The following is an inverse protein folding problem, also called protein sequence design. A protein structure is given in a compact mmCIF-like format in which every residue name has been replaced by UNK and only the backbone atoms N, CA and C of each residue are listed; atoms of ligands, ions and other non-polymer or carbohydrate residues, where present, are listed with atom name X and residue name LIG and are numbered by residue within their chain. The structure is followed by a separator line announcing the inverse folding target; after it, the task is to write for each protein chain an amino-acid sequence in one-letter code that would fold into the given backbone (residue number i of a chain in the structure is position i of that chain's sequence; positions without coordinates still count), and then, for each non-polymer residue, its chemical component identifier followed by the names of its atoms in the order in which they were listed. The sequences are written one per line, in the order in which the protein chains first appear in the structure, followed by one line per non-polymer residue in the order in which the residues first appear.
data_IF_109474313378
#
_entry.id   IF_109474313378
#
_cell.length_a   1.000
_cell.length_b   1.000
_cell.length_c   1.000
_cell.angle_alpha   90.00
_cell.angle_beta   90.00
_cell.angle_gamma   90.00
#
_symmetry.space_group_name_H-M   'P 1'
#
loop_
_entity.id
_entity.type
_entity.pdbx_description
1 polymer ?
#
# COMPACT_ATOMS: atom_id res chain seq x y z
N UNK A 1 -3.64 -13.00 4.41
CA UNK A 1 -2.12 -12.43 5.53
C UNK A 1 -1.34 -13.57 5.67
N UNK A 2 -0.31 -13.73 5.47
CA UNK A 2 0.68 -14.92 5.69
C UNK A 2 0.80 -15.38 7.12
N UNK A 3 0.19 -16.58 7.02
CA UNK A 3 -0.14 -17.07 8.22
C UNK A 3 0.66 -18.55 8.27
N UNK A 4 1.88 -18.32 8.80
CA UNK A 4 3.03 -20.04 8.83
C UNK A 4 1.84 -20.27 10.03
N UNK A 5 1.35 -21.07 10.12
CA UNK A 5 0.70 -22.05 10.58
C UNK A 5 2.02 -23.25 10.80
N UNK A 6 2.27 -23.48 11.88
CA UNK A 6 3.43 -24.56 12.63
C UNK A 6 2.61 -25.30 13.76
N UNK A 7 2.04 -26.27 13.19
CA UNK A 7 1.80 -27.19 14.21
C UNK A 7 2.58 -27.25 14.94
N UNK A 8 3.19 -27.29 16.30
CA UNK A 8 3.97 -27.65 17.01
C UNK A 8 3.87 -28.72 18.05
N UNK A 9 2.27 -29.00 18.17
CA UNK A 9 2.18 -30.19 18.37
C UNK A 9 1.01 -30.88 18.41
N UNK A 10 -0.37 -32.20 18.27
CA UNK A 10 -1.35 -32.20 18.57
C UNK A 10 -2.20 -31.42 18.94
N UNK A 11 -3.12 -30.59 18.45
CA UNK A 11 -3.98 -29.82 19.21
C UNK A 11 -3.16 -28.07 19.51
N UNK A 12 -2.23 -27.91 18.91
CA UNK A 12 -1.71 -26.46 19.23
C UNK A 12 -0.45 -26.03 18.77
N UNK A 13 -1.48 -25.01 17.61
CA UNK A 13 -0.94 -24.17 16.56
C UNK A 13 -0.45 -23.06 16.95
N UNK A 14 0.77 -22.66 16.58
CA UNK A 14 1.70 -21.30 16.77
C UNK A 14 1.79 -20.91 15.68
N UNK A 15 0.93 -19.56 15.64
CA UNK A 15 0.71 -18.32 15.03
C UNK A 15 2.07 -17.17 15.42
N UNK A 16 2.85 -17.76 13.92
CA UNK A 16 4.44 -16.69 13.25
C UNK A 16 3.73 -15.45 12.75
N UNK A 17 3.84 -14.80 13.18
CA UNK A 17 3.00 -13.36 12.91
C UNK A 17 4.70 -12.53 11.85
N UNK A 18 4.71 -12.59 10.60
CA UNK A 18 6.00 -11.80 10.06
C UNK A 18 5.42 -10.24 9.67
N UNK A 19 5.89 -9.32 9.88
CA UNK A 19 5.29 -8.31 9.25
C UNK A 19 5.23 -8.23 7.61
N UNK A 20 4.20 -8.39 7.18
CA UNK A 20 3.80 -8.17 5.61
C UNK A 20 4.03 -9.82 4.92
N UNK A 21 3.49 -10.13 3.82
CA UNK A 21 3.79 -11.09 2.58
C UNK A 21 4.61 -11.24 2.29
N UNK A 22 5.29 -12.18 2.03
CA UNK A 22 6.59 -12.32 1.16
C UNK A 22 6.26 -11.77 -0.13
N UNK A 23 5.24 -11.68 -0.61
CA UNK A 23 4.70 -10.69 -1.68
C UNK A 23 5.21 -9.15 -1.81
N UNK A 24 4.60 -8.82 -0.51
CA UNK A 24 4.87 -7.61 -0.13
C UNK A 24 6.16 -6.51 0.01
N UNK A 25 6.81 -7.66 0.61
CA UNK A 25 8.22 -7.46 0.68
C UNK A 25 8.80 -7.23 -0.66
N UNK A 26 8.92 -8.22 -2.02
CA UNK A 26 9.34 -7.88 -3.00
C UNK A 26 8.94 -6.87 -3.82
N UNK A 27 7.55 -6.70 -3.21
CA UNK A 27 6.98 -5.87 -3.99
C UNK A 27 8.05 -4.16 -3.52
N UNK A 28 7.47 -4.02 -2.22
CA UNK A 28 8.68 -3.10 -2.10
C UNK A 28 10.27 -2.65 -2.59
N UNK A 29 10.59 -3.70 -2.33
CA UNK A 29 12.18 -4.23 -3.56
C UNK A 29 12.05 -3.50 -4.00
N UNK A 30 11.26 -3.61 -5.40
CA UNK A 30 10.72 -3.27 -6.46
C UNK A 30 10.87 -2.23 -6.64
N UNK A 31 9.91 -1.91 -5.80
CA UNK A 31 9.26 0.08 -6.06
C UNK A 31 10.53 0.76 -5.44
N UNK A 32 11.43 0.46 -4.65
CA UNK A 32 12.85 1.31 -4.16
C UNK A 32 13.78 1.24 -5.25
N UNK A 33 14.08 -0.27 -5.90
CA UNK A 33 15.30 -0.16 -7.02
C UNK A 33 14.45 0.51 -8.46
N UNK A 34 13.05 0.24 -8.57
CA UNK A 34 12.31 1.06 -9.86
C UNK A 34 12.69 2.56 -9.28
N UNK A 35 12.78 3.15 -8.45
CA UNK A 35 13.02 4.26 -8.04
C UNK A 35 13.88 4.69 -8.00
N UNK A 36 15.15 4.26 -7.48
CA UNK A 36 16.45 4.51 -7.64
C UNK A 36 17.04 4.07 -9.46
N UNK A 37 16.64 3.19 -9.90
CA UNK A 37 17.14 2.82 -11.68
C UNK A 37 16.18 4.42 -12.22
N UNK A 38 15.25 5.18 -11.78
CA UNK A 38 13.81 6.02 -12.62
C UNK A 38 14.94 7.61 -11.94
N UNK A 39 15.63 7.61 -10.79
CA UNK A 39 16.58 8.08 -10.62
C UNK A 39 17.83 8.29 -11.35
N UNK A 40 19.01 7.30 -11.70
CA UNK A 40 19.86 7.14 -12.27
C UNK A 40 19.32 7.78 -13.73
N UNK A 41 18.44 7.08 -14.30
CA UNK A 41 18.21 7.70 -15.48
C UNK A 41 18.06 8.75 -15.60
N UNK A 42 16.70 9.63 -14.70
CA UNK A 42 16.66 11.10 -15.06
C UNK A 42 18.28 11.67 -14.59
N UNK A 43 18.94 11.50 -13.79
CA UNK A 43 19.82 12.26 -13.86
C UNK A 43 20.99 12.10 -14.74
N UNK A 44 21.20 10.95 -15.44
CA UNK A 44 21.97 10.82 -16.48
C UNK A 44 21.78 11.97 -17.73
N UNK A 45 20.59 12.18 -18.16
CA UNK A 45 19.89 12.59 -19.04
C UNK A 45 20.05 13.96 -18.47
N UNK A 46 19.63 14.51 -17.45
CA UNK A 46 19.59 16.08 -16.67
C UNK A 46 20.77 16.88 -16.56
N UNK A 47 21.31 15.76 -15.85
CA UNK A 47 22.65 16.03 -14.77
C UNK A 47 22.05 17.03 -13.72
N UNK A 48 20.92 16.58 -13.28
CA UNK A 48 20.75 17.50 -12.80
C UNK A 48 19.85 16.51 -11.11
N UNK A 49 20.75 16.56 -10.42
CA UNK A 49 20.33 15.50 -9.23
C UNK A 49 19.17 16.22 -8.67
N UNK A 50 18.58 17.34 -8.13
CA UNK A 50 17.53 17.63 -7.12
C UNK A 50 16.19 17.54 -8.46
N UNK A 51 16.22 17.55 -9.79
CA UNK A 51 15.00 16.79 -10.37
C UNK A 51 14.82 15.48 -10.21
N UNK A 52 15.91 15.16 -10.63
CA UNK A 52 16.20 13.08 -10.51
C UNK A 52 15.15 12.44 -8.87
N UNK A 53 15.99 13.29 -7.91
CA UNK A 53 15.37 13.11 -6.66
C UNK A 53 13.82 13.33 -6.17
N UNK A 54 13.32 14.26 -6.58
CA UNK A 54 12.43 14.78 -6.97
C UNK A 54 11.53 14.14 -7.59
N UNK A 55 11.55 13.79 -8.98
CA UNK A 55 10.75 13.01 -9.58
C UNK A 55 10.85 11.01 -9.34
N UNK A 56 11.90 11.15 -8.76
CA UNK A 56 12.09 9.65 -8.62
C UNK A 56 11.08 9.54 -7.15
N UNK A 57 11.46 10.01 -6.16
CA UNK A 57 10.98 10.20 -4.58
C UNK A 57 9.13 10.45 -5.26
N UNK A 58 8.82 11.14 -5.92
CA UNK A 58 7.54 11.75 -6.12
C UNK A 58 6.74 10.20 -6.73
N UNK A 59 7.55 9.62 -8.00
CA UNK A 59 7.16 7.80 -8.26
C UNK A 59 6.77 7.60 -7.22
N UNK A 60 8.02 6.73 -5.97
CA UNK A 60 7.64 5.92 -5.24
C UNK A 60 6.51 6.04 -4.45
N UNK A 61 7.03 7.80 -4.00
CA UNK A 61 5.55 7.91 -3.27
C UNK A 61 4.10 7.67 -3.32
N UNK A 62 3.45 8.10 -4.93
CA UNK A 62 2.84 7.62 -5.66
C UNK A 62 2.26 5.87 -5.26
N UNK A 63 3.33 5.46 -6.05
CA UNK A 63 3.36 3.65 -5.94
C UNK A 63 2.83 3.21 -4.47
N UNK A 64 3.76 3.79 -3.63
CA UNK A 64 3.62 3.24 -2.05
C UNK A 64 2.00 4.44 -1.56
N UNK A 65 1.56 5.06 -1.94
CA UNK A 65 0.34 5.96 -1.22
C UNK A 65 -0.48 5.11 -2.09
N UNK A 66 -0.90 4.79 -3.00
CA UNK A 66 -1.62 4.02 -3.61
C UNK A 66 -1.88 2.85 -3.17
N UNK A 67 -0.89 1.90 -2.71
CA UNK A 67 -1.10 1.14 -2.59
C UNK A 67 -1.41 0.82 -1.04
N UNK A 68 -0.66 2.03 0.11
CA UNK A 68 -1.23 2.16 1.02
C UNK A 68 -2.80 2.07 1.22
N UNK A 69 -3.04 3.08 0.39
CA UNK A 69 -4.60 3.76 0.88
C UNK A 69 -5.68 2.32 0.36
N UNK A 70 -5.15 1.77 -0.66
CA UNK A 70 -6.09 0.41 -1.53
C UNK A 70 -6.00 -0.55 -0.39
N UNK A 71 -5.05 -0.77 0.80
CA UNK A 71 -4.94 -1.51 2.00
C UNK A 71 -5.71 -1.62 3.05
N UNK A 72 -5.30 0.37 3.03
CA UNK A 72 -6.27 0.42 4.64
C UNK A 72 -7.86 0.33 3.78
N UNK A 73 -8.65 0.93 2.97
CA UNK A 73 -9.46 1.02 2.55
C UNK A 73 -10.17 -0.85 2.35
N UNK A 74 -9.38 -2.21 2.06
CA UNK A 74 -9.43 -3.08 1.95
C UNK A 74 -9.90 -3.60 3.49
N UNK A 75 -9.19 -2.81 4.67
CA UNK A 75 -9.32 -3.27 5.92
C UNK A 75 -10.48 -2.60 6.72
N UNK A 76 -10.94 -1.69 6.02
CA UNK A 76 -12.22 -0.82 6.60
C UNK A 76 -13.74 -1.67 6.12
N UNK A 77 -13.60 -2.44 5.40
CA UNK A 77 -14.75 -3.48 5.12
C UNK A 77 -15.62 -4.68 6.18
N UNK A 78 -14.11 -4.75 6.92
CA UNK A 78 -13.98 -6.30 8.12
C UNK A 78 -13.85 -5.23 9.40
N UNK A 79 -14.70 -4.65 10.37
CA UNK A 79 -14.68 -4.41 11.38
C UNK A 79 -15.30 -4.86 12.31
N UNK A 80 -14.25 -5.68 13.35
CA UNK A 80 -14.22 -5.79 14.30
C UNK A 80 -15.16 -5.29 15.63
N UNK A 81 -16.21 -5.53 16.05
CA UNK A 81 -17.07 -4.76 16.88
C UNK A 81 -16.26 -4.36 18.42
N UNK A 82 -15.47 -3.67 18.86
CA UNK A 82 -14.95 -3.39 19.49
C UNK A 82 -15.64 -3.29 21.36
N UNK A 83 -17.33 -3.29 20.84
CA UNK A 83 -17.64 -3.90 22.29
C UNK A 83 -17.66 -5.52 22.76
N UNK A 84 -17.32 -6.19 21.51
CA UNK A 84 -17.54 -7.56 21.55
C UNK A 84 -16.12 -8.27 21.30
N UNK A 85 -15.61 -7.94 20.35
CA UNK A 85 -14.41 -8.46 20.09
C UNK A 85 -12.67 -7.39 19.81
N UNK A 86 -12.81 -7.17 21.27
CA UNK A 86 -12.10 -6.00 21.65
C UNK A 86 -10.49 -6.35 21.12
N UNK A 87 -10.09 -7.48 21.37
CA UNK A 87 -8.41 -7.84 20.75
C UNK A 87 -8.17 -7.75 19.70
N UNK A 88 -8.99 -8.12 18.31
CA UNK A 88 -9.39 -7.69 16.84
C UNK A 88 -9.11 -6.63 16.70
N UNK A 89 -10.39 -5.35 17.40
CA UNK A 89 -10.31 -4.18 17.29
C UNK A 89 -8.93 -3.55 17.66
N UNK A 90 -8.43 -3.66 18.41
CA UNK A 90 -6.84 -3.40 18.80
C UNK A 90 -6.11 -3.79 18.14
N UNK A 91 -5.86 -5.20 17.36
CA UNK A 91 -5.78 -5.47 16.47
C UNK A 91 -5.26 -4.52 15.24
N UNK A 92 -6.60 -4.44 14.48
CA UNK A 92 -6.66 -3.78 13.12
C UNK A 92 -6.53 -2.05 13.98
N UNK A 93 -6.49 -1.82 14.40
CA UNK A 93 -6.44 -0.67 14.71
C UNK A 93 -4.42 -0.47 15.07
N UNK A 94 -3.53 -0.86 15.65
CA UNK A 94 -2.70 -1.12 15.80
C UNK A 94 -1.70 -1.39 14.55
N UNK A 95 -2.53 -2.07 13.40
CA UNK A 95 -1.99 -2.42 12.14
C UNK A 95 -2.38 -1.09 11.20
N UNK A 96 -3.58 -0.42 11.50
CA UNK A 96 -3.69 0.77 10.68
C UNK A 96 -2.77 2.07 11.20
N UNK A 97 -2.13 1.90 12.25
CA UNK A 97 -1.50 3.05 13.32
C UNK A 97 0.12 2.81 12.65
N UNK A 98 0.58 1.68 12.59
CA UNK A 98 1.71 1.31 11.97
C UNK A 98 2.00 1.45 10.63
N UNK A 99 0.97 1.23 9.68
CA UNK A 99 1.07 1.71 8.59
C UNK A 99 1.16 3.82 8.04
N UNK A 100 0.22 3.87 8.87
CA UNK A 100 0.32 5.53 9.07
C UNK A 100 2.12 5.87 9.44
N UNK A 101 2.33 5.25 10.42
CA UNK A 101 3.59 5.36 10.74
C UNK A 101 4.87 5.51 9.87
N UNK A 102 4.65 4.30 9.09
CA UNK A 102 5.54 4.49 7.43
C UNK A 102 5.47 4.82 6.81
N UNK A 103 4.43 5.60 6.46
CA UNK A 103 3.69 6.18 5.13
C UNK A 103 4.61 7.37 5.68
N UNK A 104 4.47 8.09 7.20
CA UNK A 104 4.78 9.22 7.70
C UNK A 104 6.27 9.17 7.57
N UNK A 105 7.40 8.33 8.30
CA UNK A 105 8.28 7.97 7.74
C UNK A 105 9.20 8.24 6.50
N UNK A 106 8.01 7.29 5.77
CA UNK A 106 8.57 7.48 4.02
C UNK A 106 8.63 8.64 3.42
N UNK A 107 7.47 9.43 4.21
CA UNK A 107 7.32 11.39 3.53
C UNK A 107 8.29 11.91 3.66
N UNK A 108 8.98 11.85 5.30
CA UNK A 108 9.45 12.34 5.89
C UNK A 108 11.05 12.35 5.22
N UNK A 109 11.25 10.74 5.04
CA UNK A 109 12.90 10.22 4.42
C UNK A 109 12.33 10.92 2.52
N UNK A 110 11.72 11.27 1.92
CA UNK A 110 12.16 11.77 1.11
C UNK A 110 12.17 13.17 0.69
N UNK A 111 11.52 13.78 1.38
CA UNK A 111 11.37 15.53 2.02
C UNK A 111 13.58 15.90 2.35
N UNK A 112 14.16 14.83 2.94
CA UNK A 112 15.29 14.67 3.44
C UNK A 112 16.36 14.61 2.26
N UNK A 113 15.70 13.34 1.47
CA UNK A 113 16.57 13.27 0.04
C UNK A 113 16.43 14.63 -1.03
N UNK A 114 15.58 15.34 -0.78
CA UNK A 114 15.29 16.37 -2.28
C UNK A 114 16.09 17.13 -1.32
N UNK A 115 16.16 17.64 0.42
CA UNK A 115 17.19 18.88 0.61
C UNK A 115 18.38 18.43 1.27
N UNK A 116 18.43 17.20 0.40
CA UNK A 116 19.81 17.03 0.56
C UNK A 116 20.71 17.03 -0.80
N UNK A 117 19.88 17.90 -1.61
CA UNK A 117 20.73 17.82 -2.99
C UNK A 117 20.82 18.79 -3.45
N UNK A 118 22.27 19.16 -3.81
CA UNK A 118 22.83 20.37 -4.71
C UNK A 118 21.41 21.25 -4.88
N UNK A 119 20.62 22.61 -5.03
CA UNK A 119 19.74 23.30 -5.23
C UNK A 119 19.76 24.67 -4.53
N UNK A 120 19.32 25.42 -5.40
CA UNK A 120 18.95 26.52 -5.06
C UNK A 120 17.95 27.81 -5.30
N UNK A 121 17.35 28.65 -4.55
CA UNK A 121 16.49 29.15 -4.87
C UNK A 121 14.75 28.75 -4.17
N UNK A 122 13.99 29.76 -3.73
CA UNK A 122 12.54 29.74 -3.26
C UNK A 122 11.75 28.35 -3.47
N UNK A 123 11.38 27.83 -4.75
CA UNK A 123 10.99 26.57 -4.79
C UNK A 123 11.34 25.48 -4.58
N UNK A 124 12.67 25.38 -4.62
CA UNK A 124 13.99 24.01 -4.18
C UNK A 124 13.99 24.18 -2.91
N UNK A 125 13.84 24.96 -2.26
CA UNK A 125 13.98 24.99 -0.27
C UNK A 125 12.45 24.61 0.08
N UNK A 126 11.72 25.51 -0.40
CA UNK A 126 10.39 25.63 0.66
C UNK A 126 8.50 24.82 -0.34
N UNK A 127 8.84 24.16 -1.82
CA UNK A 127 8.18 23.57 -2.39
C UNK A 127 8.37 21.83 -2.28
N UNK A 128 9.72 21.86 -3.73
CA UNK A 128 9.87 20.89 -3.75
C UNK A 128 10.37 19.72 -2.77
N UNK A 129 10.64 20.05 -1.65
CA UNK A 129 10.76 18.87 -0.92
C UNK A 129 9.69 18.34 -0.34
N UNK A 130 8.48 19.10 -0.39
CA UNK A 130 7.03 18.37 -0.23
C UNK A 130 6.71 17.55 -1.07
N UNK A 131 6.77 17.93 -2.77
CA UNK A 131 6.48 17.20 -3.54
C UNK A 131 5.93 15.66 -3.52
N UNK A 132 7.07 15.23 -3.24
CA UNK A 132 6.69 13.30 -2.82
C UNK A 132 5.72 13.64 -1.91
N UNK A 133 6.13 14.04 -0.89
CA UNK A 133 4.23 13.40 -0.03
C UNK A 133 3.47 13.93 0.14
N UNK A 134 2.98 14.87 -1.03
CA UNK A 134 1.92 15.69 -1.13
C UNK A 134 1.13 14.72 -1.98
N UNK A 135 2.22 14.44 -3.42
CA UNK A 135 1.30 13.36 -3.95
C UNK A 135 1.62 11.68 -3.91
N UNK A 136 2.07 11.16 -2.70
CA UNK A 136 1.47 10.25 -2.03
C UNK A 136 0.64 10.02 -1.54
N UNK A 137 0.30 11.60 -0.07
CA UNK A 137 -0.98 11.39 0.32
C UNK A 137 -2.35 11.30 -0.38
N UNK A 138 -2.07 12.16 -1.87
CA UNK A 138 -3.12 12.37 -2.98
C UNK A 138 -3.57 10.79 -3.51
N UNK A 139 -2.12 10.01 -3.78
CA UNK A 139 -2.31 8.80 -4.02
C UNK A 139 -3.03 7.54 -3.51
N UNK A 140 -2.40 7.59 -1.94
CA UNK A 140 -3.33 7.26 -1.06
C UNK A 140 -4.59 7.05 -1.26
N UNK A 141 -5.06 8.84 -0.93
CA UNK A 141 -6.71 8.84 -0.99
C UNK A 141 -6.87 7.92 -2.29
N UNK A 142 -6.94 8.52 -3.55
CA UNK A 142 -6.89 7.87 -4.80
C UNK A 142 -7.13 6.37 -4.64
N UNK A 143 -6.32 5.85 -3.88
CA UNK A 143 -6.05 4.16 -3.82
C UNK A 143 -7.37 3.68 -2.81
N UNK A 144 -7.75 4.56 -1.79
CA UNK A 144 -8.81 4.08 -0.92
C UNK A 144 -10.07 4.03 -1.73
N UNK A 145 -10.04 5.55 -2.61
CA UNK A 145 -11.41 5.47 -3.90
C UNK A 145 -11.79 4.27 -4.50
N UNK A 146 -10.19 3.96 -4.99
CA UNK A 146 -10.55 3.14 -6.14
C UNK A 146 -11.03 1.65 -5.46
N UNK A 147 -10.39 1.18 -4.46
CA UNK A 147 -10.54 -0.04 -3.72
C UNK A 147 -12.10 0.12 -3.29
N UNK A 148 -12.65 1.44 -2.72
CA UNK A 148 -14.28 1.40 -2.60
C UNK A 148 -15.32 1.14 -3.53
N UNK A 149 -14.61 1.69 -4.76
CA UNK A 149 -15.35 1.85 -6.36
C UNK A 149 -15.32 0.27 -6.63
N UNK A 150 -14.27 -0.25 -6.60
CA UNK A 150 -14.27 -1.83 -6.96
C UNK A 150 -15.00 -2.77 -6.25
N UNK A 151 -15.25 -2.26 -4.77
CA UNK A 151 -15.64 -2.75 -4.04
C UNK A 151 -17.33 -3.11 -4.30
N UNK A 152 -17.79 -1.47 -4.65
CA UNK A 152 -19.31 -1.13 -4.80
C UNK A 152 -19.85 -2.04 -6.58
N UNK A 153 -19.02 -1.86 -7.26
CA UNK A 153 -19.07 -2.72 -8.79
C UNK A 153 -18.95 -3.98 -8.16
N UNK A 154 -18.17 -5.02 -7.75
CA UNK A 154 -18.47 -6.33 -7.01
C UNK A 154 -19.86 -6.49 -6.48
N UNK A 155 -19.85 -5.92 -5.69
CA UNK A 155 -21.60 -5.77 -4.97
C UNK A 155 -22.97 -5.80 -5.91
N UNK A 156 -22.53 -4.95 -6.83
CA UNK A 156 -23.51 -5.06 -8.24
C UNK A 156 -23.41 -5.99 -8.51
N UNK A 157 -22.85 -6.76 -9.52
CA UNK A 157 -22.57 -7.44 -10.09
C UNK A 157 -23.33 -8.97 -9.43
N UNK A 158 -22.81 -8.77 -8.01
CA UNK A 158 -23.47 -10.16 -7.03
C UNK A 158 -24.99 -10.06 -6.95
N UNK A 159 -25.39 -8.45 -6.88
CA UNK A 159 -26.80 -8.35 -6.87
C UNK A 159 -27.64 -9.03 -8.02
N UNK A 160 -26.91 -8.42 -9.43
CA UNK A 160 -27.94 -8.87 -10.65
C UNK A 160 -27.61 -10.73 -10.36
N UNK A 161 -26.48 -11.14 -10.52
CA UNK A 161 -26.30 -12.68 -10.26
C UNK A 161 -27.51 -13.06 -9.77
N UNK A 162 -27.62 -12.53 -8.32
CA UNK A 162 -28.44 -13.81 -7.63
C UNK A 162 -30.11 -13.11 -7.78
N UNK A 163 -29.99 -11.86 -8.55
CA UNK A 163 -31.62 -11.66 -9.06
C UNK A 163 -31.72 -12.02 -10.25
N UNK A 164 -30.52 -12.48 -11.12
CA UNK A 164 -30.84 -13.01 -12.60
C UNK A 164 -31.38 -15.24 -12.10
N UNK A 165 -31.06 -15.23 -10.71
CA UNK A 165 -31.33 -16.88 -10.60
C UNK A 165 -29.88 -17.76 -11.36
N UNK A 166 -29.11 -17.30 -11.67
CA UNK A 166 -27.94 -17.97 -12.81
C UNK A 166 -27.29 -18.94 -11.20
N UNK A 167 -27.23 -20.31 -11.28
CA UNK A 167 -26.81 -21.29 -10.97
C UNK A 167 -25.06 -20.62 -10.56
N UNK A 168 -24.59 -21.21 -9.64
CA UNK A 168 -22.90 -21.01 -9.48
C UNK A 168 -22.86 -22.31 -10.33
N UNK A 169 -21.25 -22.17 -11.30
CA UNK A 169 -21.09 -23.03 -12.28
C UNK A 169 -20.12 -24.19 -10.87
N UNK A 170 -21.18 -24.76 -9.79
CA UNK A 170 -20.50 -25.48 -9.27
C UNK A 170 -20.51 -26.93 -9.97
N UNK A 171 -18.92 -27.55 -10.02
CA UNK A 171 -18.73 -28.86 -9.94
C UNK A 171 -18.79 -29.45 -11.62
N UNK A 172 -18.02 -28.84 -12.81
CA UNK A 172 -17.84 -30.35 -13.48
C UNK A 172 -16.18 -30.53 -13.99
N UNK A 173 -15.56 -30.05 -12.96
CA UNK A 173 -14.21 -30.86 -13.30
C UNK A 173 -13.79 -31.57 -12.24
N UNK A 174 -14.56 -32.73 -11.92
CA UNK A 174 -14.05 -34.15 -11.13
C UNK A 174 -15.41 -34.79 -11.81
N UNK A 175 -15.31 -35.36 -12.72
CA UNK A 175 -15.50 -36.62 -13.53
C UNK A 175 -14.93 -36.28 -15.28
N UNK A 176 -13.77 -36.82 -15.58
CA UNK A 176 -14.03 -37.14 -17.01
C UNK A 176 -12.45 -38.06 -17.23
#
# INVERSE_FOLDING_TARGET
MGKIERQISEGVTKYYWYPGEKIDWIRGVLTVLGGGLLFVLIFVVTKNSLIAAVVAGTAVQAVVGAYLGRRDAAGLSEFHDPASERREAVIDGTRAAWRGTLQGLLCAGSAMLVLNMPHSGFLADWVLPFVPSIIGALAHSGGMLWERLAQEVGTADMAAAAESGAEEPTKELEAA
#
